data_IF_965724105037
#
_entry.id   IF_965724105037
#
_cell.length_a   1.000
_cell.length_b   1.000
_cell.length_c   1.000
_cell.angle_alpha   90.00
_cell.angle_beta   90.00
_cell.angle_gamma   90.00
#
_symmetry.space_group_name_H-M   'P 1'
#
loop_
_entity.id
_entity.type
_entity.pdbx_description
1 polymer ?
#
# COMPACT_ATOMS: atom_id res chain seq x y z
N UNK A 1 36.39 -7.07 6.49
CA UNK A 1 36.76 -7.64 8.11
C UNK A 1 35.23 -7.97 8.41
N UNK A 2 34.88 -6.92 8.85
CA UNK A 2 33.62 -6.87 9.31
C UNK A 2 32.50 -7.33 8.62
N UNK A 3 32.11 -6.89 7.63
CA UNK A 3 31.66 -7.45 6.17
C UNK A 3 31.28 -8.53 5.94
N UNK A 4 32.59 -9.22 6.28
CA UNK A 4 32.61 -10.66 6.33
C UNK A 4 31.92 -11.31 7.06
N UNK A 5 32.50 -11.51 8.57
CA UNK A 5 31.87 -11.80 9.46
C UNK A 5 30.37 -11.78 9.56
N UNK A 6 29.70 -10.46 9.42
CA UNK A 6 28.18 -10.55 9.59
C UNK A 6 27.59 -11.09 8.49
N UNK A 7 28.49 -11.40 7.43
CA UNK A 7 27.40 -11.94 6.25
C UNK A 7 27.67 -13.67 6.52
N UNK A 8 29.03 -14.23 7.20
CA UNK A 8 29.12 -15.48 7.93
C UNK A 8 27.95 -15.62 8.44
N UNK A 9 27.94 -15.27 9.60
CA UNK A 9 26.99 -15.06 11.26
C UNK A 9 25.79 -15.20 10.62
N UNK A 10 25.11 -14.42 9.87
CA UNK A 10 23.54 -14.28 9.08
C UNK A 10 23.49 -15.21 8.41
N UNK A 11 24.63 -15.79 7.19
CA UNK A 11 23.99 -17.10 6.42
C UNK A 11 24.32 -18.31 7.23
N UNK A 12 24.91 -18.56 8.17
CA UNK A 12 25.02 -19.68 9.17
C UNK A 12 23.92 -19.49 9.57
N UNK A 13 23.47 -18.62 10.47
CA UNK A 13 21.80 -18.53 11.36
C UNK A 13 20.56 -18.75 10.21
N UNK A 14 20.61 -18.37 9.25
CA UNK A 14 19.54 -18.73 8.05
C UNK A 14 19.48 -20.47 7.53
N UNK A 15 20.66 -20.86 7.22
CA UNK A 15 20.87 -22.25 7.10
C UNK A 15 20.47 -22.94 8.57
N UNK A 16 20.52 -22.47 9.51
CA UNK A 16 20.21 -23.59 10.43
C UNK A 16 18.68 -23.51 11.15
N UNK A 17 18.22 -22.42 10.67
CA UNK A 17 16.88 -22.06 10.55
C UNK A 17 15.87 -22.48 9.44
N UNK A 18 16.62 -23.08 8.06
CA UNK A 18 16.03 -23.40 7.38
C UNK A 18 16.15 -25.06 7.97
N UNK A 19 17.50 -25.56 7.95
CA UNK A 19 17.25 -26.94 8.55
C UNK A 19 16.64 -27.67 9.58
N UNK A 20 16.06 -26.38 10.45
CA UNK A 20 15.02 -27.30 11.99
C UNK A 20 14.04 -26.68 11.18
N UNK A 21 13.31 -25.46 10.51
CA UNK A 21 12.27 -25.54 10.18
C UNK A 21 11.31 -25.48 8.55
N UNK A 22 12.77 -25.41 7.37
CA UNK A 22 12.08 -25.32 6.18
C UNK A 22 12.33 -24.03 6.47
N UNK A 23 12.26 -22.70 6.62
CA UNK A 23 12.24 -21.33 6.61
C UNK A 23 13.29 -20.40 7.32
N UNK A 24 13.84 -19.61 7.03
CA UNK A 24 13.91 -18.63 7.40
C UNK A 24 13.72 -16.94 7.49
N UNK A 25 13.85 -15.95 8.24
CA UNK A 25 13.52 -14.45 7.86
C UNK A 25 14.33 -14.10 6.62
N UNK A 26 13.74 -13.50 5.58
CA UNK A 26 14.16 -13.38 4.61
C UNK A 26 14.80 -14.54 3.38
N UNK A 27 13.87 -15.54 3.81
CA UNK A 27 14.09 -16.47 2.65
C UNK A 27 14.04 -16.50 1.28
N UNK A 28 13.04 -15.31 0.74
CA UNK A 28 12.93 -14.85 -0.69
C UNK A 28 14.47 -14.22 -1.10
N UNK A 29 15.69 -13.59 -0.07
CA UNK A 29 16.78 -13.39 -0.68
C UNK A 29 17.40 -14.53 -1.03
N UNK A 30 16.99 -15.83 -0.75
CA UNK A 30 17.68 -16.63 -1.39
C UNK A 30 16.77 -17.63 -2.44
N UNK A 31 15.80 -16.78 -3.43
CA UNK A 31 15.08 -17.12 -4.41
C UNK A 31 15.37 -17.37 -5.69
N UNK A 32 16.85 -17.01 -5.87
CA UNK A 32 17.02 -17.05 -6.95
C UNK A 32 18.20 -18.96 -6.94
N UNK A 33 18.40 -19.41 -6.06
CA UNK A 33 19.21 -20.67 -5.49
C UNK A 33 17.80 -21.27 -5.74
N UNK A 34 16.58 -21.67 -5.07
CA UNK A 34 15.32 -21.83 -5.43
C UNK A 34 14.41 -22.20 -6.20
N UNK A 35 14.76 -20.97 -6.96
CA UNK A 35 13.80 -21.02 -8.65
C UNK A 35 14.80 -21.50 -9.53
N UNK A 36 16.14 -21.78 -9.70
CA UNK A 36 17.21 -22.42 -10.18
C UNK A 36 17.09 -20.96 -11.52
N UNK A 37 17.13 -19.92 -11.16
CA UNK A 37 17.41 -18.66 -12.25
C UNK A 37 18.75 -17.99 -12.26
N UNK A 38 19.00 -17.29 -13.01
CA UNK A 38 19.69 -16.76 -13.39
C UNK A 38 20.44 -15.78 -12.46
N UNK A 39 21.97 -15.30 -12.52
CA UNK A 39 21.70 -13.80 -11.59
C UNK A 39 21.13 -12.45 -12.38
N UNK A 40 20.40 -11.50 -11.79
CA UNK A 40 20.05 -10.06 -12.55
C UNK A 40 18.21 -11.00 -12.72
N UNK A 41 18.01 -12.27 -12.65
CA UNK A 41 16.62 -12.24 -13.01
C UNK A 41 15.59 -12.28 -12.00
N UNK A 42 14.87 -11.37 -12.20
CA UNK A 42 13.55 -11.73 -11.16
C UNK A 42 13.22 -12.42 -10.50
N UNK A 43 12.77 -13.09 -9.68
CA UNK A 43 11.66 -13.82 -9.27
C UNK A 43 10.17 -13.87 -9.68
N UNK A 44 9.63 -15.28 -9.86
CA UNK A 44 8.30 -15.39 -10.79
C UNK A 44 7.56 -14.35 -10.09
N UNK A 45 6.52 -13.58 -11.02
CA UNK A 45 5.38 -13.61 -10.76
C UNK A 45 4.36 -13.38 -11.05
N UNK A 46 3.31 -12.71 -10.85
CA UNK A 46 1.31 -13.36 -10.81
C UNK A 46 1.46 -13.66 -12.36
N UNK A 47 2.25 -12.72 -13.66
CA UNK A 47 2.07 -12.34 -14.54
C UNK A 47 2.44 -13.63 -15.67
N UNK A 48 3.45 -14.35 -15.01
CA UNK A 48 3.63 -15.60 -15.16
C UNK A 48 2.92 -17.21 -15.03
N UNK A 49 2.00 -16.80 -14.62
CA UNK A 49 0.54 -17.55 -13.99
C UNK A 49 -0.45 -17.26 -15.01
N UNK A 50 -0.97 -16.22 -15.59
CA UNK A 50 -1.63 -15.45 -16.32
C UNK A 50 -1.70 -16.78 -17.99
N UNK A 51 -3.07 -17.02 -18.43
CA UNK A 51 -3.06 -17.43 -19.89
C UNK A 51 -3.16 -16.24 -20.42
N UNK A 52 -2.49 -16.98 -22.05
CA UNK A 52 -1.89 -15.90 -22.83
C UNK A 52 -3.39 -15.11 -23.53
N UNK A 53 -4.41 -15.14 -23.35
CA UNK A 53 -5.40 -14.39 -22.98
C UNK A 53 -6.44 -13.76 -21.74
N UNK A 54 -5.74 -14.01 -20.79
CA UNK A 54 -5.97 -12.70 -20.20
C UNK A 54 -5.92 -11.24 -20.06
N UNK A 55 -7.73 -11.24 -19.50
CA UNK A 55 -7.02 -9.59 -19.80
C UNK A 55 -7.13 -8.56 -17.86
N UNK A 56 -6.51 -7.18 -18.59
CA UNK A 56 -5.77 -6.89 -17.13
C UNK A 56 -6.67 -5.92 -17.25
N UNK A 57 -6.78 -5.51 -15.68
CA UNK A 57 -7.64 -4.44 -15.30
C UNK A 57 -6.15 -3.37 -14.61
N UNK A 58 -5.99 -2.60 -15.19
CA UNK A 58 -5.35 -1.27 -13.98
C UNK A 58 -5.62 -0.30 -13.79
N UNK A 59 -6.46 -0.61 -12.25
CA UNK A 59 -7.40 0.55 -11.35
C UNK A 59 -6.42 1.90 -10.81
N UNK A 60 -6.88 2.95 -10.93
CA UNK A 60 -6.06 4.07 -10.53
C UNK A 60 -4.80 4.02 -11.90
N UNK A 61 -4.81 4.14 -12.57
CA UNK A 61 -3.55 3.85 -13.40
C UNK A 61 -2.66 4.65 -13.28
N UNK A 62 -3.16 6.24 -12.98
CA UNK A 62 -2.35 7.59 -12.80
C UNK A 62 -1.32 7.28 -11.73
N UNK A 63 -1.55 6.87 -10.79
CA UNK A 63 -0.74 5.85 -9.72
C UNK A 63 -0.01 4.92 -9.72
N UNK A 64 -0.81 3.94 -10.46
CA UNK A 64 -0.27 2.45 -10.47
C UNK A 64 0.85 2.61 -11.26
N UNK A 65 0.35 3.39 -12.87
CA UNK A 65 2.02 3.28 -13.51
C UNK A 65 3.06 4.02 -13.46
N UNK A 66 3.00 5.16 -12.75
CA UNK A 66 4.26 5.82 -11.92
C UNK A 66 4.55 5.33 -10.92
N UNK A 67 4.40 4.15 -9.98
CA UNK A 67 4.68 3.09 -8.96
C UNK A 67 5.36 2.38 -9.29
N UNK A 68 5.17 1.52 -10.61
CA UNK A 68 5.65 0.33 -11.09
C UNK A 68 6.97 0.73 -11.97
N UNK A 69 7.15 2.12 -12.20
CA UNK A 69 8.20 2.90 -12.77
C UNK A 69 9.47 3.05 -11.44
N UNK A 70 8.61 3.36 -10.70
CA UNK A 70 9.76 3.55 -9.31
C UNK A 70 10.23 2.35 -8.35
N UNK A 71 9.65 1.16 -8.45
CA UNK A 71 9.80 0.05 -7.62
C UNK A 71 11.40 -0.44 -7.95
N UNK A 72 11.83 -0.81 -8.91
CA UNK A 72 12.87 -1.08 -9.60
C UNK A 72 13.94 -0.81 -8.35
N UNK A 73 13.98 0.46 -8.78
CA UNK A 73 15.12 1.72 -8.55
C UNK A 73 15.08 2.01 -7.01
N UNK A 74 13.68 2.11 -6.36
CA UNK A 74 13.63 1.81 -4.62
C UNK A 74 14.53 0.77 -4.01
N UNK A 75 13.66 -0.44 -4.38
CA UNK A 75 14.24 -1.52 -4.05
C UNK A 75 15.54 -1.89 -4.22
N UNK A 76 16.36 -1.33 -5.69
CA UNK A 76 17.82 -1.91 -5.74
C UNK A 76 18.55 -0.88 -4.74
N UNK A 77 18.01 0.14 -4.76
CA UNK A 77 19.23 1.30 -3.79
C UNK A 77 19.30 0.80 -2.61
N UNK A 78 17.86 0.19 -1.57
CA UNK A 78 17.84 -0.14 -0.50
C UNK A 78 18.72 -1.60 0.13
N UNK A 79 18.89 -2.34 -1.42
CA UNK A 79 19.57 -3.84 -1.05
C UNK A 79 21.15 -3.87 -1.40
N UNK A 80 21.30 -2.73 -2.32
CA UNK A 80 23.17 -2.57 -2.42
C UNK A 80 23.97 -2.37 -1.67
N UNK A 81 22.66 -1.49 -0.64
CA UNK A 81 23.76 -0.98 0.79
C UNK A 81 23.63 -2.21 2.04
N UNK A 82 23.21 -3.49 1.87
CA UNK A 82 22.41 -4.62 2.96
C UNK A 82 23.90 -5.51 2.27
N UNK A 83 23.61 -5.29 0.39
CA UNK A 83 25.02 -6.66 0.27
C UNK A 83 26.20 -6.11 0.30
N UNK A 84 26.30 -4.91 0.18
CA UNK A 84 28.02 -3.85 0.51
C UNK A 84 28.58 -3.87 1.78
N UNK A 85 27.34 -3.72 2.88
CA UNK A 85 27.73 -4.00 4.05
C UNK A 85 27.93 -5.12 4.80
N UNK A 86 27.19 -6.02 4.10
CA UNK A 86 27.40 -7.90 4.55
C UNK A 86 26.34 -8.13 5.11
N UNK A 87 25.29 -7.26 5.30
CA UNK A 87 24.27 -7.65 6.14
C UNK A 87 23.32 -8.47 5.33
N UNK A 88 23.60 -8.63 4.10
CA UNK A 88 22.75 -9.90 3.26
C UNK A 88 23.81 -10.28 2.36
N UNK A 89 23.54 -12.05 1.36
CA UNK A 89 24.46 -12.22 0.52
C UNK A 89 23.93 -10.80 -0.83
N UNK A 90 25.27 -11.35 -1.94
CA UNK A 90 25.19 -9.85 -3.16
C UNK A 90 23.60 -10.27 -3.98
N UNK A 91 23.25 -12.36 -4.00
CA UNK A 91 21.85 -12.86 -4.29
C UNK A 91 20.54 -12.21 -4.30
N UNK A 92 20.38 -11.15 -2.87
CA UNK A 92 19.77 -10.69 -2.24
C UNK A 92 18.98 -9.53 -3.53
N UNK A 93 19.95 -8.96 -4.25
CA UNK A 93 19.17 -8.14 -5.18
C UNK A 93 18.36 -8.49 -6.44
N UNK A 94 18.41 -10.08 -6.38
CA UNK A 94 18.13 -10.76 -7.77
C UNK A 94 16.45 -11.04 -7.11
N UNK A 95 16.48 -11.28 -6.25
CA UNK A 95 15.05 -10.62 -5.23
C UNK A 95 14.72 -9.31 -5.57
N UNK A 96 13.87 -9.38 -6.54
CA UNK A 96 13.66 -7.74 -6.98
C UNK A 96 12.43 -7.47 -7.62
N UNK A 97 11.26 -6.55 -7.69
CA UNK A 97 10.08 -5.95 -8.62
C UNK A 97 10.78 -6.38 -9.90
N UNK A 98 9.82 -6.62 -10.95
CA UNK A 98 10.12 -6.33 -12.48
C UNK A 98 10.34 -4.76 -12.84
N UNK A 99 11.09 -4.65 -13.75
CA UNK A 99 11.29 -3.12 -14.34
C UNK A 99 10.40 -3.30 -15.21
N UNK A 100 10.32 -1.97 -15.38
CA UNK A 100 9.05 -1.22 -15.71
C UNK A 100 8.50 -1.99 -17.43
N UNK A 101 10.41 -2.07 -18.10
CA UNK A 101 10.26 -2.52 -19.43
C UNK A 101 9.84 -3.79 -19.40
N UNK A 102 9.94 -4.60 -18.35
CA UNK A 102 9.78 -6.23 -18.22
C UNK A 102 8.31 -6.49 -18.02
N UNK A 103 7.74 -5.73 -17.26
CA UNK A 103 6.17 -5.67 -17.00
C UNK A 103 5.33 -5.21 -18.33
N UNK A 104 5.47 -4.48 -18.28
CA UNK A 104 5.41 -3.93 -20.46
C UNK A 104 5.18 -4.75 -21.33
N UNK A 105 6.03 -5.47 -21.15
CA UNK A 105 6.71 -7.04 -22.34
C UNK A 105 5.62 -7.87 -21.77
N UNK A 106 5.43 -7.91 -20.68
CA UNK A 106 4.45 -9.43 -19.98
C UNK A 106 3.28 -8.65 -20.00
N UNK A 107 2.54 -8.11 -19.98
CA UNK A 107 1.27 -7.81 -19.84
C UNK A 107 0.64 -7.98 -21.26
N UNK A 108 -0.71 -9.20 -21.10
CA UNK A 108 -1.40 -9.14 -22.10
C UNK A 108 -2.02 -7.76 -22.58
N UNK A 109 -3.91 -8.08 -23.03
CA UNK A 109 -4.54 -7.22 -23.12
C UNK A 109 -4.71 -6.67 -21.86
N UNK A 110 -4.70 -5.25 -21.89
CA UNK A 110 -4.43 -4.39 -20.93
C UNK A 110 -5.87 -3.02 -20.83
N UNK A 111 -6.59 -3.18 -19.97
CA UNK A 111 -7.08 -1.69 -19.95
C UNK A 111 -7.10 -0.88 -18.61
N UNK A 112 -7.23 0.46 -18.66
CA UNK A 112 -6.57 1.42 -17.89
C UNK A 112 -7.59 2.32 -17.67
N UNK A 113 -7.84 2.21 -16.01
CA UNK A 113 -8.88 2.78 -15.46
C UNK A 113 -8.76 3.95 -14.50
N UNK A 114 -8.80 5.31 -14.52
CA UNK A 114 -8.64 6.36 -14.00
C UNK A 114 -9.86 7.55 -14.37
N UNK A 115 -9.85 8.53 -12.93
CA UNK A 115 -10.53 9.43 -13.02
C UNK A 115 -9.62 10.81 -13.65
N UNK A 116 -8.47 10.44 -13.36
CA UNK A 116 -7.93 11.62 -13.81
C UNK A 116 -6.55 10.84 -14.70
N UNK A 117 -6.60 10.51 -16.42
CA UNK A 117 -5.34 9.69 -16.23
C UNK A 117 -3.90 10.19 -16.83
N UNK A 118 -2.96 9.57 -16.79
CA UNK A 118 -1.66 10.52 -16.84
C UNK A 118 -1.13 10.80 -17.23
N UNK A 119 0.24 11.30 -17.69
CA UNK A 119 0.63 11.44 -19.33
C UNK A 119 1.00 10.16 -19.77
N UNK A 120 1.75 9.16 -18.96
CA UNK A 120 1.98 7.92 -19.70
C UNK A 120 0.71 7.60 -20.70
N UNK A 121 -0.36 7.27 -19.72
CA UNK A 121 -1.16 6.58 -20.75
C UNK A 121 -2.08 7.29 -21.80
N UNK A 122 -2.27 8.66 -21.68
CA UNK A 122 -2.42 9.67 -22.61
C UNK A 122 -1.78 9.51 -23.90
N UNK A 123 -0.24 9.37 -23.71
CA UNK A 123 0.41 8.97 -24.66
C UNK A 123 0.49 7.85 -25.38
N UNK A 124 -0.19 6.93 -24.78
CA UNK A 124 -0.79 5.28 -25.64
C UNK A 124 -1.13 5.28 -26.21
N UNK A 125 -2.91 6.10 -25.82
CA UNK A 125 -3.95 6.08 -26.75
C UNK A 125 -3.63 7.17 -27.34
N UNK A 126 -2.54 8.22 -28.06
CA UNK A 126 -2.95 9.39 -28.21
C UNK A 126 -3.92 10.53 -27.98
N UNK A 127 -4.22 10.55 -26.49
CA UNK A 127 -4.97 11.24 -25.98
C UNK A 127 -6.99 10.88 -27.02
N UNK A 128 -6.61 9.68 -27.00
CA UNK A 128 -8.31 8.76 -27.59
C UNK A 128 -8.35 7.94 -26.76
N UNK A 129 -9.30 8.45 -25.45
CA UNK A 129 -9.95 7.43 -24.47
C UNK A 129 -11.40 7.33 -24.39
N UNK A 130 -12.18 6.36 -23.81
CA UNK A 130 -13.10 6.53 -23.44
C UNK A 130 -13.72 6.97 -21.85
N UNK A 131 -14.67 7.73 -22.41
CA UNK A 131 -15.29 8.83 -21.08
C UNK A 131 -16.40 7.92 -20.60
N UNK A 132 -16.49 7.85 -19.52
CA UNK A 132 -17.54 7.30 -18.71
C UNK A 132 -18.34 8.19 -17.62
N UNK A 133 -19.07 9.35 -17.49
CA UNK A 133 -19.33 10.40 -17.24
C UNK A 133 -20.32 10.43 -16.39
N UNK A 134 -21.51 9.30 -16.95
CA UNK A 134 -22.57 9.08 -16.26
C UNK A 134 -22.85 8.26 -14.90
N UNK A 135 -23.42 8.98 -13.58
CA UNK A 135 -23.28 7.97 -12.81
C UNK A 135 -24.61 7.24 -12.52
N UNK A 136 -24.87 5.90 -12.75
CA UNK A 136 -26.20 6.08 -12.91
C UNK A 136 -26.60 5.39 -11.97
N UNK A 137 -26.05 5.25 -10.52
CA UNK A 137 -26.91 5.65 -9.18
C UNK A 137 -27.80 5.73 -8.47
N UNK A 138 -28.02 7.17 -9.09
CA UNK A 138 -28.95 8.66 -8.52
C UNK A 138 -28.51 9.08 -7.44
N UNK A 139 -27.34 8.59 -6.70
CA UNK A 139 -26.67 9.22 -5.58
C UNK A 139 -25.60 9.98 -6.08
N UNK A 140 -26.18 11.45 -5.65
CA UNK A 140 -24.99 12.56 -5.76
C UNK A 140 -23.87 12.88 -4.55
N UNK A 141 -23.04 14.06 -5.03
CA UNK A 141 -22.05 13.78 -4.50
C UNK A 141 -22.57 14.75 -2.69
N UNK A 142 -22.15 14.72 -1.78
CA UNK A 142 -22.15 14.96 -0.71
C UNK A 142 -22.09 16.24 -0.38
N UNK A 143 -22.83 17.72 -0.35
CA UNK A 143 -22.23 18.80 -0.23
C UNK A 143 -20.53 18.68 0.73
N UNK A 144 -20.09 19.93 0.41
CA UNK A 144 -18.46 20.12 0.85
C UNK A 144 -18.85 21.58 1.53
N UNK A 145 -18.62 21.75 2.11
CA UNK A 145 -18.15 23.06 3.34
C UNK A 145 -16.67 23.00 3.74
N UNK A 146 -15.67 24.20 3.26
CA UNK A 146 -14.68 24.37 3.36
C UNK A 146 -14.66 25.55 4.65
N UNK A 147 -13.77 25.25 5.52
CA UNK A 147 -13.47 25.94 6.88
C UNK A 147 -12.18 26.66 7.33
N UNK A 148 -12.28 27.46 7.59
CA UNK A 148 -10.76 28.04 8.27
C UNK A 148 -9.89 26.91 9.18
N UNK A 149 -8.87 26.72 8.74
CA UNK A 149 -8.17 25.79 9.50
C UNK A 149 -7.87 26.72 11.19
N UNK A 150 -8.40 27.78 11.43
CA UNK A 150 -8.06 28.46 12.67
C UNK A 150 -8.92 27.55 13.53
N UNK A 151 -8.91 27.15 14.85
CA UNK A 151 -9.90 26.65 15.43
C UNK A 151 -10.45 25.25 15.34
N UNK A 152 -9.95 24.60 13.81
CA UNK A 152 -10.29 23.33 13.65
C UNK A 152 -11.00 22.12 14.96
N UNK A 153 -9.96 22.12 15.59
CA UNK A 153 -10.24 21.09 16.78
C UNK A 153 -11.31 21.75 17.39
N UNK A 154 -12.12 22.76 18.08
CA UNK A 154 -13.17 23.39 18.54
C UNK A 154 -14.50 23.24 17.61
N UNK A 155 -14.00 23.65 16.70
CA UNK A 155 -15.32 23.60 14.97
C UNK A 155 -15.28 22.43 14.89
N UNK A 156 -14.29 21.58 14.76
CA UNK A 156 -14.72 19.87 14.96
C UNK A 156 -15.69 19.44 15.96
N UNK A 157 -15.31 19.70 17.06
CA UNK A 157 -15.94 19.03 18.40
C UNK A 157 -17.53 20.06 18.52
N UNK A 158 -17.81 21.34 18.09
CA UNK A 158 -19.23 21.41 17.93
C UNK A 158 -20.12 21.27 16.70
N UNK A 159 -19.60 20.93 16.00
CA UNK A 159 -20.04 19.88 14.75
C UNK A 159 -20.22 18.49 15.51
N UNK A 160 -19.33 17.50 16.29
CA UNK A 160 -19.65 16.31 16.20
C UNK A 160 -20.97 16.77 17.12
N UNK A 161 -20.48 17.13 18.13
CA UNK A 161 -21.92 17.28 19.23
C UNK A 161 -23.47 17.52 18.48
N UNK A 162 -23.98 18.51 17.72
CA UNK A 162 -24.66 18.55 16.80
C UNK A 162 -24.73 17.89 15.42
N UNK A 163 -24.33 16.97 14.99
CA UNK A 163 -24.76 15.68 14.71
C UNK A 163 -25.26 14.61 15.70
N UNK A 164 -24.02 14.13 16.43
CA UNK A 164 -24.49 13.01 17.76
C UNK A 164 -26.56 13.36 18.15
N UNK A 165 -26.19 14.74 18.37
CA UNK A 165 -27.50 14.98 18.65
C UNK A 165 -28.81 14.38 18.24
N UNK A 166 -27.98 14.40 16.55
CA UNK A 166 -29.31 13.52 15.53
C UNK A 166 -29.34 12.33 15.27
N UNK A 167 -28.43 11.70 16.47
CA UNK A 167 -28.33 9.82 16.68
C UNK A 167 -27.72 9.75 14.98
N UNK A 168 -26.77 10.61 14.39
CA UNK A 168 -25.78 10.41 13.06
C UNK A 168 -24.41 9.80 13.77
N UNK A 169 -23.49 9.71 12.58
CA UNK A 169 -22.23 9.12 13.30
C UNK A 169 -21.39 10.17 12.37
N UNK A 170 -20.41 10.45 12.62
CA UNK A 170 -18.94 10.86 11.96
C UNK A 170 -17.81 10.50 12.20
N UNK A 171 -17.31 10.49 10.88
CA UNK A 171 -15.81 10.24 10.27
C UNK A 171 -15.41 10.99 10.12
N UNK A 172 -13.99 11.23 11.05
CA UNK A 172 -13.08 12.54 10.90
C UNK A 172 -11.80 11.66 10.21
N UNK A 173 -11.01 12.28 8.91
CA UNK A 173 -10.04 12.01 9.10
C UNK A 173 -8.86 13.00 9.47
N UNK A 174 -8.05 12.26 9.35
CA UNK A 174 -6.41 13.40 9.64
C UNK A 174 -4.70 12.85 9.09
N UNK A 175 -4.19 14.02 8.97
CA UNK A 175 -2.86 13.94 8.02
C UNK A 175 -1.78 12.20 8.61
N UNK A 176 -1.85 12.12 9.75
CA UNK A 176 -0.98 11.53 10.33
C UNK A 176 -1.55 10.49 11.64
N UNK A 177 -0.92 8.95 11.57
CA UNK A 177 -1.89 8.28 12.39
C UNK A 177 -1.64 8.84 14.15
N UNK A 178 -0.24 9.64 14.39
CA UNK A 178 -0.17 10.15 15.86
C UNK A 178 -1.26 11.31 16.02
N UNK A 179 -1.69 12.12 14.76
CA UNK A 179 -3.01 13.20 15.09
C UNK A 179 -3.73 12.91 15.28
N UNK A 180 -4.38 11.24 14.51
CA UNK A 180 -5.23 10.53 15.13
C UNK A 180 -5.41 9.83 16.25
N UNK A 181 -4.23 9.54 17.09
CA UNK A 181 -4.56 9.00 17.91
C UNK A 181 -4.63 9.94 19.08
N UNK A 182 -4.00 11.10 19.37
CA UNK A 182 -3.47 12.55 19.81
C UNK A 182 -5.12 13.26 19.99
N UNK A 183 -6.04 12.97 18.74
CA UNK A 183 -7.33 13.88 18.58
C UNK A 183 -8.25 12.71 19.25
N UNK A 184 -8.10 11.64 18.74
CA UNK A 184 -8.89 10.61 19.52
C UNK A 184 -9.37 10.64 21.27
N UNK A 185 -7.87 11.03 22.19
CA UNK A 185 -7.75 11.38 23.37
C UNK A 185 -8.14 12.35 23.70
N UNK A 186 -8.43 13.75 23.04
CA UNK A 186 -9.04 14.63 23.10
C UNK A 186 -10.36 15.21 22.89
N UNK A 187 -10.98 14.21 22.20
CA UNK A 187 -12.16 13.55 21.84
C UNK A 187 -12.61 13.12 23.09
N UNK A 188 -12.51 12.52 23.48
CA UNK A 188 -12.66 11.52 24.40
C UNK A 188 -12.51 11.65 25.83
N UNK A 189 -11.57 12.78 26.11
CA UNK A 189 -12.09 13.08 27.17
C UNK A 189 -12.46 14.58 27.59
N UNK A 190 -13.42 15.00 26.27
CA UNK A 190 -14.79 16.04 25.88
C UNK A 190 -15.76 14.96 26.11
N UNK A 191 -15.78 13.98 26.18
CA UNK A 191 -17.51 13.08 26.46
C UNK A 191 -17.49 12.48 24.88
N UNK A 192 -16.85 12.34 23.76
CA UNK A 192 -17.39 11.86 22.80
C UNK A 192 -16.87 10.44 22.97
N UNK A 193 -17.63 9.15 22.36
CA UNK A 193 -17.36 8.18 21.94
C UNK A 193 -16.95 8.34 20.83
N UNK A 194 -15.38 7.65 21.17
CA UNK A 194 -14.46 7.98 19.59
C UNK A 194 -13.44 6.47 19.67
N UNK A 195 -12.54 6.59 18.54
CA UNK A 195 -12.52 5.48 18.37
C UNK A 195 -10.99 5.96 17.28
N UNK A 196 -10.08 5.63 17.14
CA UNK A 196 -9.38 5.47 15.81
C UNK A 196 -9.33 4.35 15.19
N UNK A 197 -8.81 4.78 13.82
CA UNK A 197 -8.53 3.34 12.39
C UNK A 197 -7.86 4.00 11.71
N UNK A 198 -6.98 3.11 12.02
CA UNK A 198 -5.12 3.47 10.99
C UNK A 198 -4.68 2.14 10.65
N UNK A 199 -3.66 1.99 9.84
CA UNK A 199 -2.60 0.61 9.42
C UNK A 199 -2.26 -0.12 9.90
N UNK A 200 -1.90 0.08 11.79
CA UNK A 200 -0.95 -0.80 12.27
C UNK A 200 -2.32 -1.43 12.58
N UNK A 201 -3.68 -1.05 13.07
CA UNK A 201 -4.74 -1.53 13.52
C UNK A 201 -4.76 -3.22 12.51
N UNK A 202 -5.05 -4.28 13.30
CA UNK A 202 -5.47 -5.54 12.83
C UNK A 202 -6.55 -5.70 12.02
N UNK A 203 -7.18 -6.52 11.23
CA UNK A 203 -8.17 -6.57 9.96
C UNK A 203 -9.24 -7.53 10.86
N UNK A 204 -9.09 -7.75 11.94
CA UNK A 204 -10.18 -8.34 12.73
C UNK A 204 -10.81 -7.33 13.73
N UNK A 205 -10.02 -6.53 13.79
CA UNK A 205 -9.94 -5.12 15.32
C UNK A 205 -10.97 -4.51 14.77
N UNK A 206 -10.37 -4.29 12.90
CA UNK A 206 -10.45 -3.18 12.22
C UNK A 206 -12.84 -3.83 11.85
N UNK A 207 -12.80 -4.59 11.91
CA UNK A 207 -13.70 -5.12 11.19
C UNK A 207 -14.83 -5.02 12.50
N UNK A 208 -14.50 -5.55 13.78
CA UNK A 208 -14.86 -5.01 14.69
C UNK A 208 -15.44 -3.41 15.41
N UNK A 209 -14.53 -2.59 14.41
CA UNK A 209 -14.61 -1.02 15.03
C UNK A 209 -15.59 -0.80 14.14
N UNK A 210 -15.96 -1.19 12.97
CA UNK A 210 -16.77 -0.59 11.71
C UNK A 210 -18.20 -0.74 12.18
N UNK A 211 -18.10 -2.50 12.45
CA UNK A 211 -19.28 -2.79 12.84
C UNK A 211 -20.56 -2.15 14.09
N UNK A 212 -19.34 -1.64 15.38
CA UNK A 212 -19.99 -0.75 16.57
C UNK A 212 -19.76 0.57 16.11
N UNK A 213 -19.14 1.46 14.99
CA UNK A 213 -19.82 2.56 14.75
C UNK A 213 -21.21 2.31 14.56
N UNK A 214 -21.48 1.20 13.64
CA UNK A 214 -22.70 1.59 13.00
C UNK A 214 -23.60 0.96 13.81
N UNK A 215 -23.22 0.58 15.26
CA UNK A 215 -24.53 0.20 15.88
C UNK A 215 -24.24 1.02 17.19
N UNK A 216 -23.51 2.00 16.95
CA UNK A 216 -23.84 3.06 17.59
C UNK A 216 -23.11 3.10 19.14
N UNK A 217 -22.13 2.14 18.85
CA UNK A 217 -21.02 1.69 19.89
C UNK A 217 -20.54 3.62 20.41
N UNK A 218 -20.12 3.75 19.12
CA UNK A 218 -19.32 4.97 19.09
C UNK A 218 -19.70 6.22 18.35
N UNK A 219 -19.37 7.62 18.76
CA UNK A 219 -20.12 8.69 18.17
C UNK A 219 -19.26 8.99 16.68
#
# INVERSE_FOLDING_TARGET
LLEAQRLEERTKFDLEMIEATGSCAGIENYSRFLSGRKPGEPPPTLFEYFPDNTLIFVDECHVTVPQLNGMYKGDRSSKSNLAEYGFRLPSCMDNRPLKFEEWDAMRTQTVFVSATPGPWELKQVRNKFVEQVIRPTGLIDPPVEIRPAKNQVDDLMHECKRVIENNHRVLVTTLTKKMAEDLTEYLHENGIKVRYLHSDIDTLERIEIMRDLRMGVFD
#
